data_IF_502471162531
#
_entry.id   IF_502471162531
#
_cell.length_a   1.000
_cell.length_b   1.000
_cell.length_c   1.000
_cell.angle_alpha   90.00
_cell.angle_beta   90.00
_cell.angle_gamma   90.00
#
_symmetry.space_group_name_H-M   'P 1'
#
loop_
_entity.id
_entity.type
_entity.pdbx_description
1 polymer ?
#
# COMPACT_ATOMS: atom_id res chain seq x y z
N UNK A 1 59.73 16.75 16.32
CA UNK A 1 58.31 16.49 16.97
C UNK A 1 56.94 17.05 16.52
N UNK A 2 56.39 18.34 15.82
CA UNK A 2 55.60 19.26 15.52
C UNK A 2 55.54 18.61 13.88
N UNK A 3 56.52 18.09 13.32
CA UNK A 3 55.74 18.27 11.92
C UNK A 3 55.25 16.20 12.18
N UNK A 4 56.06 15.56 12.55
CA UNK A 4 55.32 14.63 12.85
C UNK A 4 53.71 14.34 13.31
N UNK A 5 53.48 15.29 13.70
CA UNK A 5 52.16 15.33 14.73
C UNK A 5 51.80 16.13 13.19
N UNK A 6 51.70 17.21 12.65
CA UNK A 6 51.06 17.89 11.34
C UNK A 6 50.86 16.66 10.62
N UNK A 7 52.26 15.49 10.01
CA UNK A 7 52.23 14.38 9.43
C UNK A 7 50.85 13.37 9.81
N UNK A 8 50.67 13.04 10.95
CA UNK A 8 49.53 12.61 11.36
C UNK A 8 48.18 13.11 11.47
N UNK A 9 48.01 14.56 11.90
CA UNK A 9 46.83 14.79 11.95
C UNK A 9 46.50 15.19 10.54
N UNK A 10 47.23 15.17 9.41
CA UNK A 10 46.79 15.89 7.83
C UNK A 10 45.81 14.13 7.75
N UNK A 11 46.56 12.93 8.07
CA UNK A 11 46.23 11.43 7.30
C UNK A 11 44.96 11.13 8.63
N UNK A 12 45.38 11.64 9.33
CA UNK A 12 43.77 11.46 10.04
C UNK A 12 42.71 12.55 9.56
N UNK A 13 42.87 13.44 9.21
CA UNK A 13 41.77 14.45 8.20
C UNK A 13 41.25 13.67 7.08
N UNK A 14 42.61 13.02 6.22
CA UNK A 14 42.22 12.07 5.17
C UNK A 14 41.26 10.81 5.10
N UNK A 15 41.86 10.37 6.04
CA UNK A 15 40.75 9.04 6.86
C UNK A 15 39.42 9.42 7.26
N UNK A 16 39.13 10.22 7.84
CA UNK A 16 38.08 10.57 8.04
C UNK A 16 36.94 11.49 6.86
N UNK A 17 37.96 11.92 6.23
CA UNK A 17 37.11 12.51 4.92
C UNK A 17 36.88 11.42 3.98
N UNK A 18 37.69 10.48 3.61
CA UNK A 18 37.30 9.21 2.83
C UNK A 18 36.20 8.20 3.67
N UNK A 19 36.39 8.21 5.04
CA UNK A 19 35.43 7.18 5.44
C UNK A 19 33.81 8.47 5.22
N UNK A 20 33.87 9.45 5.72
CA UNK A 20 33.07 10.46 5.46
C UNK A 20 31.81 10.47 4.10
N UNK A 21 32.96 10.36 3.47
CA UNK A 21 32.35 10.40 1.75
C UNK A 21 31.55 8.81 1.49
N UNK A 22 32.52 7.61 2.01
CA UNK A 22 32.11 6.16 1.50
C UNK A 22 30.81 6.40 2.34
N UNK A 23 30.47 6.53 3.89
CA UNK A 23 29.20 6.20 4.87
C UNK A 23 28.39 7.14 4.10
N UNK A 24 28.61 8.35 3.53
CA UNK A 24 27.57 8.98 2.73
C UNK A 24 26.85 8.42 1.57
N UNK A 25 27.71 7.91 1.15
CA UNK A 25 27.51 7.29 -0.54
C UNK A 25 26.39 6.04 -0.25
N UNK A 26 27.18 5.02 0.73
CA UNK A 26 26.40 4.01 1.56
C UNK A 26 24.92 4.62 1.91
N UNK A 27 24.93 5.26 2.70
CA UNK A 27 23.40 5.73 2.92
C UNK A 27 22.59 5.85 2.21
N UNK A 28 23.02 7.17 0.98
CA UNK A 28 22.52 7.48 -0.27
C UNK A 28 21.93 6.50 -1.16
N UNK A 29 22.36 5.33 -1.01
CA UNK A 29 22.53 3.69 -1.82
C UNK A 29 21.48 3.22 -1.49
N UNK A 30 21.67 3.11 -0.01
CA UNK A 30 20.02 2.63 0.77
C UNK A 30 18.78 2.92 0.47
N UNK A 31 19.22 4.34 0.76
CA UNK A 31 17.44 5.05 0.29
C UNK A 31 17.17 4.87 -1.41
N UNK A 32 18.00 4.91 -1.97
CA UNK A 32 17.53 4.31 -3.61
C UNK A 32 17.05 3.19 -4.10
N UNK A 33 17.89 2.29 -2.80
CA UNK A 33 17.70 0.78 -3.33
C UNK A 33 15.74 0.71 -1.92
N UNK A 34 15.60 1.55 -1.65
CA UNK A 34 14.58 1.05 -0.96
C UNK A 34 13.02 1.41 -1.57
N UNK A 35 13.59 3.15 -1.97
CA UNK A 35 12.74 3.38 -2.91
C UNK A 35 12.09 2.62 -4.36
N UNK A 36 13.58 1.78 -5.07
CA UNK A 36 13.10 1.12 -6.11
C UNK A 36 12.22 -0.09 -5.75
N UNK A 37 12.78 -0.74 -4.49
CA UNK A 37 12.20 -2.15 -3.86
C UNK A 37 10.65 -2.08 -3.72
N UNK A 38 10.31 -0.95 -2.99
CA UNK A 38 9.00 -0.07 -2.77
C UNK A 38 8.32 -0.04 -4.35
N UNK A 39 8.62 0.52 -5.22
CA UNK A 39 8.39 0.57 -6.68
C UNK A 39 7.96 -0.67 -7.39
N UNK A 40 9.09 -1.28 -6.77
CA UNK A 40 8.53 -2.55 -7.74
C UNK A 40 7.69 -3.75 -6.99
N UNK A 41 7.39 -3.31 -6.12
CA UNK A 41 6.17 -4.13 -5.51
C UNK A 41 4.91 -3.59 -5.65
N UNK A 42 4.89 -1.81 -5.99
CA UNK A 42 3.71 -1.55 -6.11
C UNK A 42 3.50 -1.38 -7.91
N UNK A 43 4.18 -1.99 -8.43
CA UNK A 43 4.23 -2.80 -9.73
C UNK A 43 3.59 -3.46 -10.30
N UNK A 44 3.83 -4.72 -9.08
CA UNK A 44 3.51 -6.09 -9.12
C UNK A 44 1.91 -5.85 -8.69
N UNK A 45 0.92 -5.07 -7.64
CA UNK A 45 0.24 -4.48 -6.90
C UNK A 45 -0.70 -3.95 -8.13
N UNK A 46 -0.37 -3.39 -8.55
CA UNK A 46 -0.70 -2.31 -9.46
C UNK A 46 -1.31 -3.45 -11.12
N UNK A 47 -0.30 -4.44 -11.44
CA UNK A 47 -0.27 -4.91 -12.69
C UNK A 47 -1.41 -5.70 -12.27
N UNK A 48 -1.74 -6.31 -11.05
CA UNK A 48 -2.55 -7.09 -10.49
C UNK A 48 -4.20 -6.45 -10.56
N UNK A 49 -4.13 -5.30 -9.57
CA UNK A 49 -5.38 -4.62 -9.80
C UNK A 49 -5.81 -4.14 -11.05
N UNK A 50 -4.57 -3.67 -11.41
CA UNK A 50 -5.31 -3.41 -13.23
C UNK A 50 -6.07 -4.41 -13.93
N UNK A 51 -5.24 -5.49 -13.95
CA UNK A 51 -6.00 -6.88 -14.60
C UNK A 51 -7.19 -7.17 -13.95
N UNK A 52 -7.53 -7.19 -12.60
CA UNK A 52 -8.73 -7.39 -12.07
C UNK A 52 -9.96 -6.42 -12.79
N UNK A 53 -9.81 -4.96 -12.47
CA UNK A 53 -9.95 -3.87 -12.62
C UNK A 53 -10.97 -4.12 -14.33
N UNK A 54 -9.77 -4.66 -15.18
CA UNK A 54 -9.63 -4.66 -16.70
C UNK A 54 -10.29 -5.67 -17.60
N UNK A 55 -10.82 -6.61 -15.97
CA UNK A 55 -11.21 -7.92 -16.76
C UNK A 55 -12.37 -8.38 -17.32
N UNK A 56 -12.91 -9.18 -18.47
CA UNK A 56 -14.30 -9.11 -18.79
C UNK A 56 -15.00 -9.73 -18.46
N UNK A 57 -14.53 -10.65 -17.32
CA UNK A 57 -15.23 -11.17 -16.66
C UNK A 57 -16.40 -11.12 -16.12
N UNK A 58 -18.16 -11.35 -15.62
CA UNK A 58 -18.67 -10.71 -15.01
C UNK A 58 -18.36 -10.84 -13.46
N UNK A 59 -17.77 -12.15 -13.38
CA UNK A 59 -17.25 -11.39 -11.74
C UNK A 59 -15.95 -12.74 -11.97
N UNK A 60 -14.89 -11.37 -10.67
CA UNK A 60 -13.51 -11.97 -11.64
C UNK A 60 -13.10 -11.44 -9.76
N UNK A 61 -12.62 -12.93 -9.15
CA UNK A 61 -11.94 -12.49 -8.09
C UNK A 61 -10.32 -13.12 -7.97
N UNK A 62 -9.77 -11.94 -7.05
CA UNK A 62 -7.86 -12.07 -6.88
C UNK A 62 -7.64 -11.94 -6.16
N UNK A 63 -6.49 -12.22 -5.78
CA UNK A 63 -5.85 -11.61 -4.08
C UNK A 63 -4.12 -11.77 -4.22
N UNK A 64 -3.79 -10.23 -3.54
CA UNK A 64 -2.20 -9.72 -4.16
C UNK A 64 -1.62 -10.48 -2.29
N UNK A 65 -0.87 -11.02 -1.83
CA UNK A 65 -0.06 -10.96 -0.89
C UNK A 65 1.33 -10.68 -0.62
N UNK A 66 1.24 -9.72 0.29
CA UNK A 66 2.52 -8.52 0.82
C UNK A 66 3.26 -9.31 1.53
N UNK A 67 4.65 -9.21 0.91
CA UNK A 67 5.87 -9.93 2.01
C UNK A 67 6.10 -8.74 3.38
N UNK A 68 6.16 -9.60 4.21
CA UNK A 68 6.58 -9.26 5.76
C UNK A 68 7.28 -8.26 5.27
N UNK A 69 8.72 -7.72 4.83
CA UNK A 69 9.10 -6.91 4.81
C UNK A 69 10.32 -6.33 3.02
N UNK A 70 10.11 -5.56 3.09
CA UNK A 70 11.46 -5.41 2.03
C UNK A 70 12.79 -5.87 1.78
N UNK A 71 13.23 -6.12 1.60
CA UNK A 71 15.06 -7.05 1.82
C UNK A 71 15.84 -5.53 0.96
N UNK A 72 16.06 -4.49 1.67
CA UNK A 72 17.00 -3.63 1.22
C UNK A 72 18.60 -3.68 2.05
N UNK A 73 19.88 -3.92 0.39
CA UNK A 73 20.66 -4.38 1.21
C UNK A 73 21.05 -5.16 2.22
N UNK A 74 20.16 -6.27 2.44
CA UNK A 74 20.59 -7.06 3.42
C UNK A 74 19.89 -7.06 4.56
N UNK A 75 18.84 -5.53 4.99
CA UNK A 75 18.48 -5.21 6.34
C UNK A 75 16.92 -5.18 5.73
N UNK A 76 16.12 -6.24 6.67
CA UNK A 76 14.54 -5.94 6.60
C UNK A 76 14.04 -4.27 7.20
N UNK A 77 13.07 -4.00 6.03
CA UNK A 77 12.73 -2.69 5.87
C UNK A 77 10.94 -3.19 5.86
N UNK A 78 10.54 -2.57 7.51
CA UNK A 78 9.30 -2.53 7.21
C UNK A 78 8.26 -1.18 6.78
N UNK A 79 7.54 -1.88 6.15
CA UNK A 79 6.29 -1.05 5.51
C UNK A 79 5.01 -1.11 5.60
N UNK A 80 3.85 0.30 5.32
CA UNK A 80 2.26 0.13 5.42
C UNK A 80 2.36 0.26 4.16
N UNK A 81 1.18 -0.43 3.15
CA UNK A 81 0.27 0.18 2.30
C UNK A 81 -0.93 0.84 2.81
N UNK A 82 -0.56 2.14 2.15
CA UNK A 82 -2.62 2.42 1.86
C UNK A 82 -2.92 2.49 0.59
N UNK A 83 -4.14 2.47 0.72
CA UNK A 83 -4.89 2.28 -0.46
C UNK A 83 -5.89 3.41 -0.22
N UNK A 84 -6.10 4.32 -1.41
CA UNK A 84 -7.46 5.22 -1.35
C UNK A 84 -7.49 5.30 -2.69
N UNK A 85 -8.63 5.66 -2.87
CA UNK A 85 -10.06 5.90 -3.97
C UNK A 85 -10.04 7.50 -4.35
N UNK A 86 -10.30 7.85 -5.40
CA UNK A 86 -10.88 9.54 -5.89
C UNK A 86 -11.24 9.44 -6.98
N UNK A 87 -12.33 9.60 -7.21
CA UNK A 87 -13.94 9.69 -8.21
C UNK A 87 -12.93 11.12 -8.59
N UNK A 88 -13.37 11.04 -10.07
CA UNK A 88 -13.49 13.21 -10.69
C UNK A 88 -13.67 12.32 -12.29
N UNK A 89 -14.83 13.54 -12.85
CA UNK A 89 -15.21 13.05 -14.36
C UNK A 89 -14.52 13.13 -15.45
N UNK A 90 -14.78 12.60 -16.43
CA UNK A 90 -13.68 12.49 -17.13
C UNK A 90 -14.65 13.28 -18.73
N UNK A 91 -14.04 14.22 -19.34
CA UNK A 91 -14.77 14.31 -20.72
C UNK A 91 -14.37 13.82 -21.80
N UNK A 92 -14.90 12.40 -22.29
CA UNK A 92 -15.00 11.39 -22.88
C UNK A 92 -15.99 11.85 -24.17
N UNK A 93 -15.37 11.62 -25.74
CA UNK A 93 -15.79 12.25 -27.04
C UNK A 93 -17.57 10.83 -26.41
N UNK A 94 -17.64 10.13 -25.72
CA UNK A 94 -19.17 9.67 -25.50
C UNK A 94 -19.83 10.44 -24.46
N UNK A 95 -19.50 11.68 -23.88
CA UNK A 95 -20.13 12.37 -22.80
C UNK A 95 -18.75 11.92 -21.40
N UNK A 96 -20.00 12.86 -20.47
CA UNK A 96 -18.60 13.05 -19.16
C UNK A 96 -19.00 11.63 -18.41
N UNK A 97 -17.91 10.99 -18.05
CA UNK A 97 -17.80 9.85 -17.35
C UNK A 97 -17.07 9.95 -16.03
N UNK A 98 -17.53 9.72 -15.02
CA UNK A 98 -16.89 9.14 -13.53
C UNK A 98 -15.64 8.15 -13.70
N UNK A 99 -14.99 8.55 -13.62
CA UNK A 99 -13.69 7.83 -13.01
C UNK A 99 -13.30 7.66 -12.06
N UNK A 100 -12.79 6.12 -11.15
CA UNK A 100 -12.16 5.95 -10.09
C UNK A 100 -10.68 5.83 -10.27
N UNK A 101 -9.76 6.67 -9.48
CA UNK A 101 -8.35 6.38 -9.24
C UNK A 101 -8.06 5.97 -8.21
N UNK A 102 -7.43 4.26 -8.36
CA UNK A 102 -6.49 3.79 -7.23
C UNK A 102 -5.57 4.12 -7.33
N UNK A 103 -5.42 4.58 -5.75
CA UNK A 103 -3.58 5.10 -5.67
C UNK A 103 -3.43 3.81 -4.63
N UNK A 104 -2.16 3.41 -4.44
CA UNK A 104 -1.60 2.49 -3.91
C UNK A 104 -0.10 3.57 -3.11
N UNK A 105 -0.17 3.73 -1.75
CA UNK A 105 1.18 4.41 -1.77
C UNK A 105 1.89 3.47 -0.72
N UNK A 106 3.22 3.70 -0.59
CA UNK A 106 3.82 2.43 0.55
C UNK A 106 4.34 3.77 1.33
N UNK A 107 5.11 3.29 2.95
CA UNK A 107 4.99 4.10 4.04
C UNK A 107 6.25 3.47 4.51
N UNK A 108 7.07 4.36 5.64
CA UNK A 108 7.66 3.15 6.32
C UNK A 108 7.07 3.08 7.79
N UNK A 109 7.19 1.94 8.03
CA UNK A 109 5.90 1.74 9.08
C UNK A 109 6.10 2.44 10.30
N UNK A 110 6.97 3.05 10.67
CA UNK A 110 7.58 3.75 11.57
C UNK A 110 6.98 5.35 11.70
N UNK A 111 7.22 5.83 10.68
CA UNK A 111 6.33 7.04 9.97
C UNK A 111 4.98 7.06 9.97
N UNK A 112 4.66 6.00 9.53
CA UNK A 112 3.00 5.79 9.22
C UNK A 112 2.15 5.66 10.97
N UNK A 113 2.83 4.99 11.58
CA UNK A 113 2.64 4.62 13.41
C UNK A 113 2.84 5.83 13.77
N UNK A 114 3.81 6.74 14.02
CA UNK A 114 3.65 7.69 14.39
C UNK A 114 2.52 8.70 14.07
N UNK A 115 2.63 9.06 12.44
CA UNK A 115 1.10 9.88 11.82
C UNK A 115 0.10 9.94 12.71
N UNK A 116 -0.49 8.05 12.85
CA UNK A 116 -1.63 7.67 13.78
C UNK A 116 -1.78 8.16 15.33
N UNK A 117 -0.35 8.52 16.00
CA UNK A 117 -0.31 8.90 17.50
C UNK A 117 -0.19 10.46 17.31
N UNK A 118 -0.22 11.23 16.50
CA UNK A 118 0.67 12.58 16.64
C UNK A 118 0.02 13.38 14.83
N UNK A 119 -1.37 13.68 15.03
CA UNK A 119 -1.99 13.79 13.91
C UNK A 119 -1.17 15.23 13.38
N UNK A 120 -0.30 15.95 14.58
CA UNK A 120 0.73 16.99 13.48
C UNK A 120 1.57 16.55 12.53
N UNK A 121 1.79 14.40 12.31
CA UNK A 121 3.01 14.44 11.72
C UNK A 121 2.74 14.06 10.32
N UNK A 122 3.03 14.29 9.62
CA UNK A 122 2.82 14.18 8.28
C UNK A 122 3.91 12.89 7.90
N UNK A 123 3.32 12.03 7.27
CA UNK A 123 3.98 10.94 7.14
C UNK A 123 4.69 11.02 5.32
N UNK A 124 5.84 10.49 5.32
CA UNK A 124 6.21 10.99 3.28
C UNK A 124 6.03 9.53 2.96
N UNK A 125 5.61 9.36 1.80
CA UNK A 125 5.11 7.92 0.83
C UNK A 125 6.80 7.81 0.42
N UNK A 126 7.20 6.42 0.39
CA UNK A 126 8.68 6.38 0.11
C UNK A 126 7.96 6.17 -1.93
N UNK A 127 7.17 5.23 -2.27
CA UNK A 127 6.48 5.70 -3.43
C UNK A 127 5.08 5.53 -3.54
N UNK A 128 4.64 5.61 -4.23
CA UNK A 128 3.00 5.73 -4.71
C UNK A 128 2.90 5.57 -6.59
N UNK A 129 1.90 4.44 -6.79
CA UNK A 129 1.11 4.45 -8.50
C UNK A 129 -0.13 4.07 -7.84
N UNK A 130 -0.80 4.86 -9.16
CA UNK A 130 -2.30 4.34 -9.63
C UNK A 130 -2.72 3.80 -10.75
N UNK A 131 -3.48 3.75 -11.07
CA UNK A 131 -4.76 3.27 -12.42
C UNK A 131 -5.73 3.77 -11.78
N UNK A 132 -6.52 4.51 -13.26
CA UNK A 132 -7.53 4.66 -13.34
C UNK A 132 -8.32 3.62 -14.20
N UNK A 133 -9.74 3.51 -13.61
CA UNK A 133 -11.51 2.45 -13.98
C UNK A 133 -12.35 3.49 -13.62
N UNK A 134 -12.66 2.43 -14.87
CA UNK A 134 -14.53 3.28 -14.94
C UNK A 134 -15.46 2.13 -14.04
N UNK A 135 -15.20 1.36 -13.58
CA UNK A 135 -15.68 0.50 -12.43
C UNK A 135 -15.96 1.21 -11.32
N UNK A 136 -16.84 1.24 -10.77
CA UNK A 136 -17.28 2.16 -9.29
C UNK A 136 -16.74 1.06 -8.60
N UNK A 137 -15.52 2.02 -7.45
CA UNK A 137 -14.63 1.02 -6.35
C UNK A 137 -14.91 1.69 -5.25
N UNK A 138 -15.30 0.57 -4.34
CA UNK A 138 -15.96 0.41 -3.07
C UNK A 138 -14.61 -0.06 -2.08
N UNK A 139 -14.13 0.35 -0.84
CA UNK A 139 -13.14 0.00 -0.09
C UNK A 139 -13.88 -0.71 1.21
N UNK A 140 -13.20 -1.69 1.77
CA UNK A 140 -13.70 -1.77 2.93
C UNK A 140 -12.28 -2.06 3.88
N UNK A 141 -12.34 -1.61 5.32
CA UNK A 141 -11.54 -1.83 5.90
C UNK A 141 -12.04 -1.88 7.41
N UNK A 142 -10.91 -2.25 8.50
CA UNK A 142 -11.14 -2.20 9.60
C UNK A 142 -10.09 -0.49 9.90
N UNK A 143 -10.43 0.01 11.33
CA UNK A 143 -9.80 0.81 11.45
C UNK A 143 -8.46 1.00 11.81
N UNK A 144 -7.20 1.43 11.72
CA UNK A 144 -6.31 1.02 12.05
C UNK A 144 -5.25 1.85 12.88
N UNK A 145 -5.28 1.28 13.87
CA UNK A 145 -5.01 1.91 14.88
C UNK A 145 -3.19 1.64 15.13
N UNK A 146 -2.56 1.82 14.24
CA UNK A 146 -1.20 1.63 14.03
C UNK A 146 -0.34 0.48 14.03
N UNK A 147 -0.44 -0.34 15.08
CA UNK A 147 -0.24 -1.71 15.79
C UNK A 147 -0.79 -3.13 15.65
N UNK A 148 -2.20 -2.33 15.32
CA UNK A 148 -3.24 -3.60 15.46
C UNK A 148 -3.98 -2.71 14.59
N UNK A 149 -5.51 -3.93 14.16
CA UNK A 149 -6.81 -2.58 13.75
C UNK A 149 -7.54 -3.66 14.49
N UNK A 150 -8.73 -2.15 14.93
CA UNK A 150 -10.02 -1.69 15.60
C UNK A 150 -10.93 -2.69 14.89
N UNK A 151 -11.79 -3.36 16.14
CA UNK A 151 -13.19 -4.48 15.20
C UNK A 151 -12.71 -5.78 15.87
N UNK A 152 -13.37 -6.42 15.74
CA UNK A 152 -13.17 -7.93 15.71
C UNK A 152 -13.90 -8.48 14.22
N UNK A 153 -13.01 -8.88 13.13
CA UNK A 153 -13.66 -9.44 12.28
C UNK A 153 -14.61 -8.96 11.23
N UNK A 154 -15.04 -7.75 11.36
CA UNK A 154 -15.90 -6.86 10.75
C UNK A 154 -15.58 -5.66 9.83
N UNK A 155 -15.92 -6.39 8.05
CA UNK A 155 -15.03 -4.55 8.03
C UNK A 155 -16.18 -3.73 7.72
N UNK A 156 -15.97 -2.52 7.86
CA UNK A 156 -16.75 -1.39 7.12
C UNK A 156 -16.69 -1.03 5.86
N UNK A 157 -17.36 -0.95 4.82
CA UNK A 157 -17.59 0.23 3.99
C UNK A 157 -16.66 1.67 4.30
N UNK A 158 -16.13 1.88 3.59
CA UNK A 158 -15.32 3.01 3.80
C UNK A 158 -15.89 3.82 2.65
N UNK A 159 -16.48 5.29 3.11
CA UNK A 159 -16.57 6.29 1.99
C UNK A 159 -15.90 6.64 1.32
N UNK A 160 -15.78 6.68 0.21
CA UNK A 160 -15.15 7.19 -1.02
C UNK A 160 -14.46 8.57 -0.92
N UNK A 161 -16.20 9.57 -0.71
CA UNK A 161 -15.36 11.29 -0.30
C UNK A 161 -14.66 11.52 0.99
N UNK A 162 -14.92 10.87 1.73
CA UNK A 162 -14.40 10.97 3.34
C UNK A 162 -12.93 11.39 3.21
N UNK A 163 -11.89 10.55 1.99
CA UNK A 163 -10.75 10.65 2.18
C UNK A 163 -9.96 9.29 3.73
N UNK A 164 -10.94 8.47 3.51
CA UNK A 164 -10.92 7.32 4.11
C UNK A 164 -9.97 6.57 2.84
N UNK A 165 -8.91 5.37 4.09
CA UNK A 165 -8.24 4.61 3.39
C UNK A 165 -7.99 2.97 3.93
N UNK A 166 -7.95 2.51 2.81
CA UNK A 166 -7.20 0.99 3.35
C UNK A 166 -5.79 1.09 4.31
N UNK A 167 -5.39 -0.30 4.97
CA UNK A 167 -4.22 -0.13 5.41
C UNK A 167 -4.40 -1.31 5.20
N UNK A 168 -2.46 -1.54 5.01
CA UNK A 168 -1.95 -2.87 4.84
C UNK A 168 -0.65 -3.04 5.77
N UNK A 169 -0.70 -3.34 6.41
CA UNK A 169 0.34 -3.90 7.55
C UNK A 169 0.95 -5.54 8.12
N UNK A 170 1.89 -5.81 7.25
CA UNK A 170 1.99 -7.05 7.55
C UNK A 170 2.74 -7.69 8.35
N UNK A 171 3.08 -6.40 9.66
CA UNK A 171 3.67 -6.67 10.65
C UNK A 171 2.81 -6.27 11.63
N UNK A 172 1.82 -5.92 11.96
CA UNK A 172 0.41 -5.43 12.73
C UNK A 172 0.72 -7.01 13.42
N UNK A 173 0.19 -6.86 14.92
CA UNK A 173 -0.29 -8.12 16.17
C UNK A 173 -1.56 -8.85 15.36
N UNK A 174 -2.25 -8.87 14.46
CA UNK A 174 -2.85 -9.65 13.68
C UNK A 174 -3.49 -9.00 12.17
N UNK A 175 -1.88 -9.70 11.50
CA UNK A 175 -1.52 -9.07 9.97
C UNK A 175 -2.35 -9.04 8.72
N UNK A 176 -2.73 -7.74 8.37
CA UNK A 176 -3.54 -7.68 6.91
C UNK A 176 -2.21 -7.37 6.07
N UNK A 177 -1.84 -8.84 5.39
CA UNK A 177 -0.65 -9.27 4.61
C UNK A 177 -1.38 -9.57 3.02
N UNK A 178 -2.21 -9.35 3.21
CA UNK A 178 -3.21 -9.78 1.71
C UNK A 178 -4.16 -8.96 1.53
N UNK A 179 -4.54 -8.03 0.31
CA UNK A 179 -5.10 -7.73 -0.38
C UNK A 179 -6.26 -8.80 -1.21
N UNK A 180 -7.57 -8.59 -1.26
CA UNK A 180 -8.70 -9.26 -2.06
C UNK A 180 -9.30 -8.41 -2.93
N UNK A 181 -9.20 -8.57 -4.07
CA UNK A 181 -9.94 -7.56 -5.56
C UNK A 181 -10.70 -8.60 -5.86
N UNK A 182 -12.33 -8.05 -5.86
CA UNK A 182 -13.46 -8.50 -6.24
C UNK A 182 -14.45 -7.65 -7.28
N UNK A 183 -13.93 -8.07 -8.70
CA UNK A 183 -15.00 -6.84 -9.85
C UNK A 183 -16.26 -7.88 -10.39
N UNK A 184 -17.36 -7.55 -9.83
CA UNK A 184 -18.57 -8.25 -10.53
C UNK A 184 -19.26 -6.86 -11.68
N UNK A 185 -19.75 -7.57 -12.35
CA UNK A 185 -20.50 -6.64 -13.70
C UNK A 185 -22.30 -7.04 -13.68
N UNK A 186 -23.03 -6.25 -12.85
CA UNK A 186 -24.22 -6.19 -13.15
C UNK A 186 -24.69 -5.22 -13.52
N UNK A 187 -25.91 -5.62 -14.58
CA UNK A 187 -26.77 -4.73 -15.16
C UNK A 187 -26.17 -3.69 -16.14
N UNK A 188 -24.58 -3.87 -16.76
CA UNK A 188 -24.23 -3.25 -16.98
C UNK A 188 -23.09 -2.63 -16.71
N UNK A 189 -23.18 -2.39 -15.05
CA UNK A 189 -22.31 -1.97 -14.21
C UNK A 189 -21.59 -2.49 -13.96
N UNK A 190 -20.01 -2.03 -13.49
CA UNK A 190 -18.85 -2.43 -12.98
C UNK A 190 -18.66 -1.86 -11.72
N UNK A 191 -18.37 -2.65 -10.91
CA UNK A 191 -18.15 -2.50 -9.64
C UNK A 191 -16.74 -3.69 -9.16
N UNK A 192 -16.33 -2.95 -8.33
CA UNK A 192 -14.24 -3.47 -7.96
C UNK A 192 -14.58 -3.06 -6.41
N UNK A 193 -14.49 -4.15 -5.59
CA UNK A 193 -14.16 -4.08 -4.36
C UNK A 193 -12.94 -4.61 -3.68
N UNK A 194 -12.59 -3.76 -3.21
CA UNK A 194 -11.56 -3.99 -2.44
C UNK A 194 -11.46 -3.81 -1.21
N UNK A 195 -10.11 -4.92 -0.35
CA UNK A 195 -10.50 -5.63 1.16
C UNK A 195 -9.42 -5.87 1.27
N UNK A 196 -8.73 -5.93 2.83
CA UNK A 196 -7.63 -6.04 3.63
C UNK A 196 -7.77 -7.82 3.76
N UNK A 197 -7.35 -8.72 4.11
CA UNK A 197 -6.78 -9.89 4.54
C UNK A 197 -5.92 -10.57 4.99
N UNK A 198 -5.92 -11.19 5.82
CA UNK A 198 -4.99 -12.47 6.37
C UNK A 198 -4.85 -12.86 5.09
N UNK A 199 -3.48 -13.69 4.71
CA UNK A 199 -3.09 -15.16 4.60
C UNK A 199 -4.21 -15.81 4.96
N UNK A 200 -4.55 -16.99 4.28
CA UNK A 200 -5.66 -18.22 4.63
C UNK A 200 -6.64 -18.05 4.81
N UNK A 201 -7.20 -19.39 5.71
CA UNK A 201 -9.15 -19.41 5.53
C UNK A 201 -9.74 -18.32 5.94
N UNK A 202 -8.80 -16.97 6.88
CA UNK A 202 -9.66 -16.06 7.23
C UNK A 202 -10.37 -15.26 5.91
N UNK A 203 -9.10 -15.16 4.36
CA UNK A 203 -9.45 -14.12 3.69
C UNK A 203 -11.07 -14.65 3.01
N UNK A 204 -11.01 -16.12 2.50
CA UNK A 204 -12.28 -16.68 2.39
C UNK A 204 -13.67 -15.94 2.89
N UNK A 205 -13.48 -16.01 4.42
CA UNK A 205 -14.26 -16.00 5.58
C UNK A 205 -14.50 -14.42 5.21
N UNK A 206 -13.81 -13.31 4.91
CA UNK A 206 -13.91 -12.23 5.21
C UNK A 206 -14.43 -11.58 3.81
N UNK A 207 -14.32 -12.39 2.65
CA UNK A 207 -14.43 -12.28 1.23
C UNK A 207 -16.57 -12.49 1.34
N UNK A 208 -16.84 -13.67 2.11
CA UNK A 208 -18.27 -13.89 1.98
C UNK A 208 -19.02 -13.19 2.96
N UNK A 209 -18.31 -12.24 3.91
CA UNK A 209 -18.86 -11.57 5.08
C UNK A 209 -18.89 -10.13 4.09
N UNK A 210 -17.90 -9.25 3.17
CA UNK A 210 -17.93 -8.35 2.89
C UNK A 210 -19.34 -8.69 1.38
N UNK A 211 -19.17 -9.92 0.87
CA UNK A 211 -20.05 -10.25 -0.13
C UNK A 211 -21.49 -9.89 0.81
N UNK A 212 -21.82 -10.41 1.61
CA UNK A 212 -22.97 -10.67 2.40
C UNK A 212 -23.60 -8.95 2.83
N UNK A 213 -22.67 -8.64 3.05
CA UNK A 213 -23.00 -6.92 3.12
C UNK A 213 -23.07 -6.07 2.12
N UNK A 214 -22.89 -6.78 0.77
CA UNK A 214 -22.82 -6.33 -0.38
C UNK A 214 -24.11 -6.75 -1.08
N UNK A 215 -24.39 -8.25 -0.79
CA UNK A 215 -25.57 -8.84 -1.30
C UNK A 215 -25.70 -9.92 -0.27
N UNK A 216 -27.20 -9.13 0.68
CA UNK A 216 -27.61 -9.91 1.48
C UNK A 216 -28.41 -11.30 1.29
N UNK A 217 -28.42 -12.53 1.72
CA UNK A 217 -28.52 -13.84 1.55
C UNK A 217 -27.86 -14.61 0.54
N UNK A 218 -26.85 -13.80 -0.60
CA UNK A 218 -26.49 -14.66 -1.73
C UNK A 218 -24.98 -14.45 -1.69
N UNK A 219 -24.48 -13.60 -0.70
CA UNK A 219 -23.05 -13.05 -1.21
C UNK A 219 -22.38 -12.70 -2.45
N UNK A 220 -21.03 -12.85 -2.25
CA UNK A 220 -20.01 -12.29 -3.81
C UNK A 220 -20.68 -14.06 -4.73
N UNK A 221 -20.91 -13.85 -6.18
CA UNK A 221 -20.51 -15.48 -6.77
C UNK A 221 -19.55 -15.46 -7.59
N UNK A 222 -18.57 -14.90 -7.47
CA UNK A 222 -16.92 -15.15 -7.20
C UNK A 222 -16.22 -15.98 -5.88
#
# INVERSE_FOLDING_TARGET
>A
MLGFILSKMNLLILVVSIFAIVAFFTFGLIDIVKVKEAQLLLDRVLTKASSVASSPAYCFSDSHTFPRSLDVSGQEFYYVMKISVTQFEKELPSGPETISKVIFSVFPRRDLVKSINDPSYIPKAIAAKSFETKAEVTLFSQDYLGDEYGGIGTLRELATDTGESVYIDPQARVPMDSIQLVKEIKRGQSSLYIFPCSVGPTCNAIKSSVGESVYPGVGFTC
#
